data_IF_069512069046
#
_entry.id   IF_069512069046
#
_cell.length_a   1.000
_cell.length_b   1.000
_cell.length_c   1.000
_cell.angle_alpha   90.00
_cell.angle_beta   90.00
_cell.angle_gamma   90.00
#
_symmetry.space_group_name_H-M   'P 1'
#
loop_
_entity.id
_entity.type
_entity.pdbx_description
1 polymer ?
#
# COMPACT_ATOMS: atom_id res chain seq x y z
N UNK A 1 0.08 -9.56 -16.63
CA UNK A 1 -0.68 -9.17 -15.55
C UNK A 1 -1.83 -10.07 -15.44
N UNK A 2 -3.35 -9.52 -16.23
CA UNK A 2 -4.43 -10.50 -16.37
C UNK A 2 -4.69 -12.02 -16.35
N UNK A 3 -3.72 -12.87 -17.46
CA UNK A 3 -3.00 -13.76 -17.55
C UNK A 3 -2.36 -15.07 -15.81
N UNK A 4 -1.34 -13.53 -15.41
CA UNK A 4 -1.36 -14.34 -13.94
C UNK A 4 -2.42 -14.32 -13.31
N UNK A 5 -3.50 -13.10 -13.10
CA UNK A 5 -4.48 -13.17 -12.38
C UNK A 5 -5.29 -14.45 -12.49
N UNK A 6 -5.40 -14.50 -14.08
CA UNK A 6 -6.18 -16.16 -14.49
C UNK A 6 -5.56 -17.48 -13.80
N UNK A 7 -4.36 -17.75 -13.52
CA UNK A 7 -3.57 -18.50 -13.47
C UNK A 7 -3.57 -18.44 -12.02
N UNK A 8 -3.48 -17.69 -10.85
CA UNK A 8 -3.52 -17.27 -9.53
C UNK A 8 -5.06 -17.49 -9.21
N UNK A 9 -6.33 -17.77 -10.06
CA UNK A 9 -7.98 -17.40 -9.77
C UNK A 9 -8.19 -16.19 -9.15
N UNK A 10 -7.34 -15.01 -9.06
CA UNK A 10 -7.85 -13.77 -8.91
C UNK A 10 -9.17 -13.19 -9.28
N UNK A 11 -9.28 -13.90 -10.92
CA UNK A 11 -9.94 -13.84 -11.91
C UNK A 11 -10.62 -14.66 -11.84
N UNK A 12 -11.64 -14.19 -12.89
CA UNK A 12 -12.15 -15.69 -13.65
C UNK A 12 -13.32 -14.97 -14.83
N UNK A 13 -13.09 -16.01 -16.15
CA UNK A 13 -13.78 -15.47 -17.25
C UNK A 13 -15.84 -15.82 -16.92
N UNK A 14 -16.28 -14.81 -17.12
CA UNK A 14 -17.55 -15.14 -16.85
C UNK A 14 -18.29 -16.02 -18.22
N UNK A 15 -18.85 -16.53 -18.08
CA UNK A 15 -19.66 -17.81 -18.74
C UNK A 15 -20.62 -17.55 -19.67
N UNK A 16 -21.36 -17.06 -18.29
CA UNK A 16 -23.12 -17.05 -18.62
C UNK A 16 -23.28 -15.30 -18.16
N UNK A 17 -23.87 -14.15 -18.77
CA UNK A 17 -23.93 -12.99 -18.81
C UNK A 17 -25.35 -13.08 -18.41
N UNK A 18 -26.35 -13.91 -18.88
CA UNK A 18 -28.01 -13.58 -18.86
C UNK A 18 -28.55 -14.40 -17.95
N UNK A 19 -27.55 -14.99 -16.83
CA UNK A 19 -27.97 -15.68 -15.54
C UNK A 19 -28.44 -14.96 -14.16
N UNK A 20 -28.13 -13.47 -14.57
CA UNK A 20 -27.80 -12.85 -13.29
C UNK A 20 -28.92 -11.85 -12.76
N UNK A 21 -30.50 -12.23 -13.36
CA UNK A 21 -31.48 -10.97 -12.75
C UNK A 21 -31.52 -10.79 -11.71
N UNK A 22 -31.10 -11.38 -10.65
CA UNK A 22 -31.42 -11.14 -9.48
C UNK A 22 -29.85 -11.09 -8.36
N UNK A 23 -29.12 -10.89 -8.64
CA UNK A 23 -28.17 -10.13 -8.29
C UNK A 23 -27.14 -9.04 -8.84
N UNK A 24 -25.98 -8.14 -7.66
CA UNK A 24 -25.81 -6.86 -8.20
C UNK A 24 -24.83 -7.34 -9.50
N UNK A 25 -25.09 -6.19 -10.63
CA UNK A 25 -23.68 -6.92 -11.40
C UNK A 25 -23.66 -4.87 -11.59
N UNK A 26 -22.02 -4.98 -11.89
CA UNK A 26 -21.44 -3.94 -12.03
C UNK A 26 -20.01 -4.19 -12.54
N UNK A 27 -19.82 -3.33 -14.12
CA UNK A 27 -18.63 -3.50 -14.79
C UNK A 27 -17.69 -2.30 -14.06
N UNK A 28 -16.30 -2.70 -13.33
CA UNK A 28 -15.53 -0.99 -13.31
C UNK A 28 -14.74 -1.17 -14.33
N UNK A 29 -14.53 0.44 -14.60
CA UNK A 29 -14.02 0.83 -15.83
C UNK A 29 -12.31 0.47 -15.08
N UNK A 30 -11.66 0.73 -16.05
CA UNK A 30 -9.83 0.43 -15.57
C UNK A 30 -9.05 1.09 -16.84
N UNK A 31 -8.17 1.20 -16.20
CA UNK A 31 -6.86 1.90 -17.10
C UNK A 31 -5.79 1.77 -16.51
N UNK A 32 -4.29 1.44 -17.73
CA UNK A 32 -3.69 1.12 -17.56
C UNK A 32 -2.21 2.36 -17.20
N UNK A 33 -2.23 2.59 -15.68
CA UNK A 33 -1.09 3.80 -15.20
C UNK A 33 0.26 3.25 -15.75
N UNK A 34 1.01 4.14 -16.23
CA UNK A 34 2.59 3.53 -15.72
C UNK A 34 3.12 4.23 -14.99
N UNK A 35 4.52 3.67 -14.18
CA UNK A 35 5.07 4.52 -13.10
C UNK A 35 6.40 4.48 -13.36
N UNK A 36 6.88 5.40 -14.31
CA UNK A 36 8.40 5.66 -14.36
C UNK A 36 9.41 5.16 -12.89
N UNK A 37 9.82 4.62 -13.37
CA UNK A 37 11.27 4.36 -12.28
C UNK A 37 11.28 3.03 -11.37
N UNK A 38 10.48 2.12 -11.76
CA UNK A 38 9.93 0.77 -10.95
C UNK A 38 10.89 -0.23 -11.72
N UNK A 39 12.08 -0.79 -11.21
CA UNK A 39 12.45 -2.15 -11.99
C UNK A 39 11.89 -3.28 -12.42
N UNK A 40 10.05 -3.54 -11.50
CA UNK A 40 9.36 -4.80 -11.56
C UNK A 40 8.32 -4.65 -12.04
N UNK A 41 8.08 -3.49 -11.77
CA UNK A 41 6.41 -3.28 -12.35
C UNK A 41 5.91 -2.11 -12.95
N UNK A 42 6.38 -1.57 -14.10
CA UNK A 42 6.37 -0.07 -15.31
C UNK A 42 4.91 0.09 -15.16
N UNK A 43 3.84 -0.61 -15.40
CA UNK A 43 2.77 -0.87 -15.53
C UNK A 43 1.93 -1.54 -14.68
N UNK A 44 0.38 -0.47 -13.91
CA UNK A 44 -0.45 -0.88 -12.94
C UNK A 44 -1.65 -0.71 -13.13
N UNK A 45 -2.57 -1.83 -13.64
CA UNK A 45 -3.70 -1.59 -13.78
C UNK A 45 -4.96 -1.22 -12.55
N UNK A 46 -5.61 0.08 -12.96
CA UNK A 46 -6.33 0.51 -11.97
C UNK A 46 -7.84 -0.06 -12.16
N UNK A 47 -8.47 -0.13 -11.21
CA UNK A 47 -10.07 -0.28 -11.36
C UNK A 47 -10.98 1.06 -10.54
N UNK A 48 -11.86 1.81 -11.24
CA UNK A 48 -12.25 3.01 -10.57
C UNK A 48 -13.79 2.03 -10.56
N UNK A 49 -13.89 1.82 -9.07
CA UNK A 49 -15.44 2.10 -8.17
C UNK A 49 -16.12 3.08 -7.66
N UNK A 50 -15.39 4.21 -8.31
CA UNK A 50 -15.92 5.13 -7.79
C UNK A 50 -16.70 6.09 -8.99
N UNK A 51 -16.67 5.56 -10.26
CA UNK A 51 -17.07 5.88 -11.20
C UNK A 51 -18.38 5.61 -11.62
N UNK A 52 -18.88 6.90 -12.02
CA UNK A 52 -20.59 7.11 -12.51
C UNK A 52 -20.58 7.40 -13.25
N UNK A 53 -22.42 7.80 -13.63
CA UNK A 53 -22.87 8.28 -14.82
C UNK A 53 -23.57 9.19 -14.24
N UNK A 54 -23.73 10.23 -15.31
CA UNK A 54 -24.38 11.49 -14.28
C UNK A 54 -26.03 11.11 -13.89
N UNK A 55 -26.06 11.14 -12.64
CA UNK A 55 -27.47 10.86 -12.15
C UNK A 55 -27.50 9.60 -11.82
N UNK A 56 -26.63 8.51 -11.81
CA UNK A 56 -26.46 7.35 -11.52
C UNK A 56 -25.60 7.00 -10.09
N UNK A 57 -25.73 5.48 -9.98
CA UNK A 57 -25.01 6.14 -8.49
C UNK A 57 -23.48 5.00 -9.32
N UNK A 58 -22.89 5.21 -8.48
CA UNK A 58 -21.29 4.37 -8.36
C UNK A 58 -21.02 3.20 -7.31
N UNK A 59 -20.51 2.03 -7.54
CA UNK A 59 -20.75 0.98 -7.06
C UNK A 59 -20.25 1.28 -5.37
N UNK A 60 -19.38 2.39 -5.73
CA UNK A 60 -18.92 2.58 -4.16
C UNK A 60 -20.38 3.08 -3.49
N UNK A 61 -21.08 3.97 -3.57
CA UNK A 61 -21.93 4.78 -3.73
C UNK A 61 -23.25 3.79 -2.88
N UNK A 62 -23.29 2.38 -3.72
CA UNK A 62 -24.06 0.87 -3.38
C UNK A 62 -23.92 0.41 -2.20
N UNK A 63 -22.53 0.44 -1.32
CA UNK A 63 -21.48 -0.14 -1.02
C UNK A 63 -21.36 0.30 0.67
N UNK A 64 -22.05 -0.42 1.46
CA UNK A 64 -21.25 0.15 3.10
C UNK A 64 -19.70 0.22 3.48
N UNK A 65 -19.05 1.02 3.04
CA UNK A 65 -17.51 1.22 3.24
C UNK A 65 -17.05 0.60 4.74
N UNK A 66 -18.21 0.28 5.52
CA UNK A 66 -17.47 -0.34 6.98
C UNK A 66 -16.79 0.78 7.76
N UNK A 67 -15.94 0.98 9.03
CA UNK A 67 -15.87 2.03 10.12
C UNK A 67 -14.50 1.99 9.09
N UNK A 68 -14.09 2.65 9.60
CA UNK A 68 -12.23 3.27 9.47
C UNK A 68 -11.14 2.38 10.69
N UNK A 69 -11.02 1.47 10.22
CA UNK A 69 -10.12 0.38 11.37
C UNK A 69 -8.63 0.55 10.84
N UNK A 70 -7.78 1.61 10.09
CA UNK A 70 -6.69 1.97 9.86
C UNK A 70 -6.12 2.75 11.20
N UNK A 71 -4.96 2.20 11.33
CA UNK A 71 -4.39 3.46 12.20
C UNK A 71 -3.94 4.98 11.42
N UNK A 72 -4.13 5.96 12.94
CA UNK A 72 -3.72 7.23 12.30
C UNK A 72 -2.35 6.82 11.72
N UNK A 73 -1.79 7.21 10.40
CA UNK A 73 -1.02 7.39 9.56
C UNK A 73 0.84 8.30 10.27
N UNK A 74 0.31 9.11 11.43
CA UNK A 74 0.93 10.17 11.84
C UNK A 74 1.63 9.32 13.71
N UNK A 75 0.73 8.23 13.85
CA UNK A 75 0.72 7.64 15.15
C UNK A 75 1.72 6.37 14.78
N UNK A 76 1.54 5.66 13.38
CA UNK A 76 2.29 4.58 12.90
C UNK A 76 4.09 5.34 12.69
N UNK A 77 4.01 6.35 12.33
CA UNK A 77 5.19 7.05 11.94
C UNK A 77 6.22 7.27 13.19
N UNK A 78 5.11 7.83 14.22
CA UNK A 78 5.73 8.18 15.84
C UNK A 78 6.52 7.22 15.98
N UNK A 79 5.68 5.93 16.52
CA UNK A 79 5.45 4.60 17.03
C UNK A 79 6.67 3.94 16.45
N UNK A 80 6.90 4.04 15.05
CA UNK A 80 8.11 3.47 14.39
C UNK A 80 9.35 4.00 14.36
N UNK A 81 9.19 5.53 15.28
CA UNK A 81 10.56 6.05 15.44
C UNK A 81 11.20 5.92 17.42
N UNK A 82 10.50 5.12 17.76
CA UNK A 82 10.03 5.04 19.09
C UNK A 82 11.25 3.79 20.08
N UNK A 83 11.59 2.78 19.19
CA UNK A 83 12.27 1.52 18.78
C UNK A 83 13.48 1.91 18.43
N UNK A 84 14.67 1.66 18.88
CA UNK A 84 16.22 1.54 18.60
C UNK A 84 16.05 0.21 17.10
N UNK A 85 15.37 -0.25 16.95
CA UNK A 85 15.62 -1.37 16.04
C UNK A 85 14.23 -1.31 15.21
N UNK A 86 14.43 -0.10 14.24
CA UNK A 86 13.03 -0.57 13.33
C UNK A 86 13.04 -1.66 12.38
N UNK A 87 11.42 -1.89 12.08
CA UNK A 87 11.40 -3.53 11.07
C UNK A 87 9.85 -2.75 10.31
N UNK A 88 10.63 -2.69 8.94
CA UNK A 88 9.13 -2.77 8.27
C UNK A 88 8.97 -3.86 7.48
N UNK A 89 7.83 -4.07 6.99
CA UNK A 89 7.31 -5.56 5.83
C UNK A 89 5.83 -4.93 5.09
N UNK A 90 5.77 -5.67 3.90
CA UNK A 90 4.61 -5.25 3.58
C UNK A 90 3.61 -6.29 3.30
N UNK A 91 2.30 -7.09 3.12
CA UNK A 91 1.79 -8.01 2.82
C UNK A 91 2.00 -7.97 1.73
N UNK A 92 2.57 -9.04 0.84
CA UNK A 92 2.06 -9.43 -0.13
C UNK A 92 0.86 -9.70 -1.13
N UNK A 93 0.37 -8.66 -2.32
CA UNK A 93 -0.87 -8.36 -2.62
C UNK A 93 -2.36 -8.55 -1.53
N UNK A 94 -2.04 -7.85 0.04
CA UNK A 94 -3.05 -8.23 0.68
C UNK A 94 -4.52 -8.34 0.23
N UNK A 95 -4.79 -7.27 -0.34
CA UNK A 95 -6.33 -7.00 -1.09
C UNK A 95 -6.62 -8.62 -1.56
N UNK A 96 -5.74 -9.45 -2.31
CA UNK A 96 -6.58 -9.96 -3.33
C UNK A 96 -6.12 -11.54 -2.64
N UNK A 97 -5.65 -11.47 -1.21
CA UNK A 97 -5.42 -12.63 -0.47
C UNK A 97 -7.13 -13.18 0.12
N UNK A 98 -7.70 -12.01 -0.04
CA UNK A 98 -9.70 -12.02 0.73
C UNK A 98 -10.37 -12.70 -0.31
N UNK A 99 -11.03 -13.87 -0.41
CA UNK A 99 -12.12 -14.50 -1.03
C UNK A 99 -13.62 -13.17 -1.03
N UNK A 100 -13.89 -12.94 -2.72
CA UNK A 100 -15.37 -12.14 -2.40
C UNK A 100 -16.23 -13.64 -2.33
N UNK A 101 -17.34 -13.39 -1.50
CA UNK A 101 -18.27 -14.30 -1.74
C UNK A 101 -19.10 -14.63 -2.94
N UNK A 102 -19.59 -15.71 -2.65
CA UNK A 102 -19.52 -15.62 -4.69
C UNK A 102 -20.97 -14.91 -5.10
N UNK A 103 -22.25 -14.72 -4.34
CA UNK A 103 -22.84 -13.79 -4.25
C UNK A 103 -22.78 -12.19 -4.46
N UNK A 104 -21.45 -11.71 -4.42
CA UNK A 104 -20.84 -10.49 -4.71
C UNK A 104 -19.78 -10.53 -5.86
N UNK A 105 -19.27 -11.37 -6.25
CA UNK A 105 -18.26 -11.60 -7.77
C UNK A 105 -18.73 -10.76 -9.20
N UNK A 106 -20.17 -10.87 -9.21
CA UNK A 106 -20.12 -10.39 -10.38
C UNK A 106 -20.87 -8.88 -10.12
N UNK A 107 -20.09 -8.17 -8.80
CA UNK A 107 -20.38 -6.65 -8.63
C UNK A 107 -18.91 -5.88 -8.98
N UNK A 108 -18.05 -6.66 -9.35
CA UNK A 108 -16.80 -6.53 -9.94
C UNK A 108 -15.95 -7.04 -11.02
N UNK A 109 -17.24 -7.01 -11.92
CA UNK A 109 -16.92 -7.34 -13.34
C UNK A 109 -15.99 -6.15 -14.47
N UNK A 110 -14.83 -6.42 -15.20
CA UNK A 110 -14.69 -5.83 -15.94
C UNK A 110 -14.47 -6.63 -17.40
N UNK A 111 -14.36 -5.51 -18.75
CA UNK A 111 -13.78 -5.85 -19.60
C UNK A 111 -12.96 -6.04 -20.41
N UNK A 112 -12.44 -7.21 -20.88
CA UNK A 112 -11.23 -7.23 -21.59
C UNK A 112 -11.09 -7.70 -22.63
N UNK A 113 -10.37 -6.63 -23.61
CA UNK A 113 -9.87 -7.61 -24.78
C UNK A 113 -8.50 -8.35 -24.82
N UNK A 114 -9.20 -9.66 -25.79
CA UNK A 114 -8.25 -10.19 -26.00
C UNK A 114 -7.25 -10.20 -27.58
N UNK A 115 -6.47 -9.95 -27.76
CA UNK A 115 -5.27 -10.18 -28.77
C UNK A 115 -4.99 -11.22 -29.29
N UNK A 116 -5.87 -11.82 -30.27
CA UNK A 116 -4.56 -13.45 -31.03
C UNK A 116 -3.44 -12.60 -31.95
N UNK A 117 -2.08 -13.01 -31.05
CA UNK A 117 -1.35 -12.49 -31.82
C UNK A 117 -1.10 -13.22 -33.22
N UNK A 118 -1.62 -14.37 -33.57
CA UNK A 118 -1.65 -15.17 -34.82
C UNK A 118 -2.84 -15.06 -35.77
N UNK A 119 -4.01 -13.51 -35.38
CA UNK A 119 -4.61 -13.62 -37.12
C UNK A 119 -5.17 -12.18 -37.11
N UNK A 120 -4.96 -11.50 -38.21
CA UNK A 120 -5.27 -10.53 -38.55
C UNK A 120 -7.14 -10.34 -37.80
N UNK A 121 -7.56 -10.85 -37.13
CA UNK A 121 -9.08 -11.17 -36.34
C UNK A 121 -9.02 -9.88 -35.31
N UNK A 122 -10.39 -9.17 -35.21
CA UNK A 122 -10.43 -7.90 -34.28
C UNK A 122 -10.38 -8.87 -33.11
N UNK A 123 -9.82 -7.61 -32.02
CA UNK A 123 -9.44 -8.45 -30.98
C UNK A 123 -11.09 -8.71 -30.11
N UNK A 124 -11.14 -9.60 -29.44
CA UNK A 124 -12.44 -10.18 -28.72
C UNK A 124 -12.37 -9.61 -27.35
N UNK A 125 -13.99 -9.17 -27.31
CA UNK A 125 -14.05 -8.76 -25.91
C UNK A 125 -14.91 -9.61 -25.25
N UNK A 126 -13.99 -9.59 -24.10
CA UNK A 126 -14.10 -10.64 -22.97
C UNK A 126 -14.44 -10.39 -21.49
N UNK A 127 -15.20 -11.14 -20.46
CA UNK A 127 -15.86 -10.30 -19.69
C UNK A 127 -15.19 -11.21 -18.12
N UNK A 128 -14.57 -10.53 -17.70
CA UNK A 128 -13.84 -11.37 -16.41
C UNK A 128 -14.78 -10.22 -15.18
N UNK A 129 -14.31 -11.44 -14.26
CA UNK A 129 -14.87 -10.99 -12.93
C UNK A 129 -13.32 -11.24 -11.62
N UNK A 130 -13.91 -10.33 -10.65
CA UNK A 130 -13.33 -10.62 -9.68
C UNK A 130 -13.09 -11.80 -8.70
N UNK A 131 -12.73 -12.80 -8.07
CA UNK A 131 -12.66 -14.02 -7.03
C UNK A 131 -12.11 -12.89 -5.87
N UNK A 132 -11.59 -11.99 -5.72
CA UNK A 132 -11.40 -11.59 -3.99
C UNK A 132 -11.35 -9.95 -4.50
N UNK A 133 -11.25 -9.40 -3.15
CA UNK A 133 -11.42 -7.87 -2.82
C UNK A 133 -10.55 -7.06 -3.73
N UNK A 134 -10.63 -6.00 -4.37
CA UNK A 134 -9.59 -5.13 -5.13
C UNK A 134 -9.55 -3.94 -5.19
N UNK A 135 -8.64 -3.18 -4.76
CA UNK A 135 -8.14 -2.46 -4.78
C UNK A 135 -9.23 -0.97 -5.92
N UNK A 136 -9.37 0.00 -5.25
CA UNK A 136 -10.43 0.76 -5.94
C UNK A 136 -12.29 0.72 -5.14
N UNK A 137 -12.20 -0.23 -4.83
CA UNK A 137 -13.48 0.00 -4.04
C UNK A 137 -13.53 -0.16 -2.03
N UNK A 138 -14.15 1.17 -1.84
CA UNK A 138 -14.42 2.16 -0.69
C UNK A 138 -14.18 0.73 0.46
N UNK A 139 -15.05 0.03 0.41
CA UNK A 139 -15.40 -1.95 1.45
C UNK A 139 -13.89 -2.42 1.91
N UNK A 140 -12.91 -2.37 0.52
CA UNK A 140 -11.92 -3.14 0.83
C UNK A 140 -11.05 -3.04 1.93
N UNK A 141 -10.85 -1.51 2.52
CA UNK A 141 -9.61 -1.20 3.68
C UNK A 141 -10.33 -1.71 4.71
N UNK A 142 -11.66 -1.43 4.77
CA UNK A 142 -12.24 -2.27 6.15
C UNK A 142 -12.05 -4.13 6.10
N UNK A 143 -12.55 -4.50 4.88
CA UNK A 143 -12.61 -5.81 4.72
C UNK A 143 -10.97 -6.55 5.26
N UNK A 144 -10.05 -5.90 4.38
CA UNK A 144 -8.85 -6.09 4.61
C UNK A 144 -8.26 -5.92 6.40
N UNK A 145 -8.32 -5.04 6.78
CA UNK A 145 -8.12 -4.85 8.71
C UNK A 145 -8.82 -5.37 9.77
N UNK A 146 -10.05 -5.96 9.48
CA UNK A 146 -10.97 -6.63 10.15
C UNK A 146 -10.88 -8.07 9.61
N UNK A 147 -10.32 -8.82 8.54
CA UNK A 147 -9.67 -9.77 8.35
C UNK A 147 -8.58 -10.05 8.65
N UNK A 148 -7.37 -9.35 9.24
CA UNK A 148 -6.28 -9.21 9.77
C UNK A 148 -6.32 -9.22 11.34
N UNK A 149 -7.25 -8.29 11.57
CA UNK A 149 -7.64 -8.20 13.11
C UNK A 149 -8.00 -9.27 13.71
N UNK A 150 -9.59 -10.36 12.78
CA UNK A 150 -10.24 -10.67 13.33
C UNK A 150 -9.18 -12.74 13.50
N UNK A 151 -7.79 -12.60 12.46
CA UNK A 151 -7.10 -13.95 12.21
C UNK A 151 -5.93 -13.93 13.40
N UNK A 152 -5.59 -12.27 13.56
CA UNK A 152 -4.49 -12.44 15.23
C UNK A 152 -5.05 -12.71 16.35
N UNK A 153 -6.26 -12.12 16.77
CA UNK A 153 -6.86 -12.57 17.91
C UNK A 153 -6.55 -14.58 18.26
N UNK A 154 -6.71 -14.89 17.20
CA UNK A 154 -6.57 -16.28 17.34
C UNK A 154 -5.39 -16.79 18.32
N UNK A 155 -4.56 -15.59 18.07
CA UNK A 155 -3.36 -16.05 18.93
C UNK A 155 -2.97 -15.04 19.95
N UNK A 156 -3.55 -14.00 20.84
CA UNK A 156 -3.82 -13.43 21.38
C UNK A 156 -3.06 -14.11 22.96
N UNK A 157 -3.22 -15.15 23.12
CA UNK A 157 -3.20 -15.77 24.32
C UNK A 157 -1.84 -16.72 23.92
N UNK A 158 -0.97 -16.93 23.16
CA UNK A 158 -0.12 -17.78 22.37
C UNK A 158 0.85 -16.93 22.58
N UNK A 159 0.72 -15.37 21.62
CA UNK A 159 2.03 -14.15 21.05
C UNK A 159 1.03 -13.51 21.39
N UNK A 160 0.92 -12.72 22.95
CA UNK A 160 0.53 -11.58 23.62
C UNK A 160 0.92 -10.06 22.23
N UNK A 161 2.68 -10.14 22.68
CA UNK A 161 3.41 -9.20 21.60
C UNK A 161 3.26 -8.91 20.70
N UNK A 162 3.40 -10.28 19.78
CA UNK A 162 3.02 -9.86 18.51
C UNK A 162 1.94 -9.57 17.97
N UNK A 163 0.76 -10.16 18.68
CA UNK A 163 -0.53 -9.76 18.21
C UNK A 163 -0.85 -7.83 18.49
N UNK A 164 -0.48 -7.70 19.84
CA UNK A 164 -0.34 -6.16 19.82
C UNK A 164 0.66 -5.75 18.79
N UNK A 165 1.54 -5.55 18.18
CA UNK A 165 2.26 -5.26 17.60
C UNK A 165 1.59 -5.30 15.95
N UNK A 166 0.74 -6.38 15.51
CA UNK A 166 0.16 -6.28 14.29
C UNK A 166 -0.97 -5.46 14.28
N UNK A 167 -1.32 -5.77 15.52
CA UNK A 167 -2.68 -4.65 15.57
C UNK A 167 -2.06 -3.17 15.70
N UNK A 168 -1.46 -2.64 16.43
CA UNK A 168 -1.28 -1.37 16.92
C UNK A 168 -0.17 -0.91 15.97
N UNK A 169 0.07 -1.03 14.72
CA UNK A 169 1.73 -1.16 14.02
C UNK A 169 1.30 -0.99 12.55
N UNK A 170 0.02 -1.99 12.09
CA UNK A 170 -0.33 -2.05 10.46
C UNK A 170 -1.17 -1.29 10.13
N UNK A 171 -0.76 -0.83 8.85
CA UNK A 171 -1.16 0.61 8.10
C UNK A 171 -1.85 -0.43 7.00
N UNK A 172 -2.80 -0.25 6.62
CA UNK A 172 -3.14 -1.15 5.40
C UNK A 172 -2.64 -2.42 4.95
N UNK A 173 -1.53 -2.37 4.23
CA UNK A 173 -0.61 -3.67 3.91
C UNK A 173 0.69 -3.69 4.59
N UNK A 174 1.06 -2.18 4.90
CA UNK A 174 2.32 -2.08 5.17
C UNK A 174 2.40 -2.59 6.83
N UNK A 175 3.65 -3.01 7.42
CA UNK A 175 3.61 -3.41 9.33
C UNK A 175 4.65 -2.74 9.16
N UNK A 176 4.72 -1.53 10.34
CA UNK A 176 5.96 -0.73 10.27
C UNK A 176 5.85 -0.66 12.08
N UNK A 177 6.87 -1.54 12.66
CA UNK A 177 7.37 -1.37 13.71
C UNK A 177 8.59 -1.52 14.53
N UNK A 178 9.30 -1.81 15.88
CA UNK A 178 10.02 -2.04 15.99
C UNK A 178 10.12 -2.56 17.62
N UNK A 179 11.72 -2.69 17.87
CA UNK A 179 11.73 -3.38 19.41
C UNK A 179 13.24 -2.38 19.78
N UNK A 180 13.74 -2.47 20.95
CA UNK A 180 14.41 -2.16 21.58
C UNK A 180 15.81 -2.95 21.71
N UNK A 181 15.71 -4.23 21.46
CA UNK A 181 16.60 -4.93 21.13
C UNK A 181 16.89 -6.01 20.05
N UNK A 182 18.00 -6.80 19.36
CA UNK A 182 17.52 -7.26 18.07
C UNK A 182 17.20 -8.77 18.46
N UNK A 183 17.06 -8.85 19.36
CA UNK A 183 16.97 -10.20 19.83
C UNK A 183 15.47 -10.76 20.27
N UNK A 184 14.70 -9.87 20.49
CA UNK A 184 13.44 -8.93 20.40
C UNK A 184 12.88 -9.05 19.19
N UNK A 185 13.41 -8.10 17.74
CA UNK A 185 13.02 -7.65 16.74
C UNK A 185 13.05 -8.89 16.16
N UNK A 186 14.10 -10.31 16.62
CA UNK A 186 14.50 -11.20 15.37
C UNK A 186 12.95 -12.28 15.79
N UNK A 187 12.61 -12.26 16.94
CA UNK A 187 11.73 -13.30 17.86
C UNK A 187 10.48 -12.69 17.25
N UNK A 188 9.84 -11.48 17.47
CA UNK A 188 8.70 -11.03 16.82
C UNK A 188 8.40 -10.87 15.28
N UNK A 189 9.42 -10.74 14.32
CA UNK A 189 9.96 -10.78 12.94
C UNK A 189 9.38 -12.20 12.91
N UNK A 190 9.80 -13.43 13.44
CA UNK A 190 9.49 -14.88 13.22
C UNK A 190 8.17 -15.19 13.43
N UNK A 191 7.70 -14.75 15.04
CA UNK A 191 5.88 -14.67 15.05
C UNK A 191 4.87 -14.38 14.22
N UNK A 192 5.21 -13.04 13.52
CA UNK A 192 4.32 -12.31 12.93
C UNK A 192 4.51 -13.23 11.30
N UNK A 193 5.88 -13.56 11.16
CA UNK A 193 5.55 -14.21 9.74
C UNK A 193 4.85 -15.46 9.34
N UNK A 194 4.97 -16.30 10.48
CA UNK A 194 4.01 -17.38 11.10
C UNK A 194 2.79 -17.30 11.12
N UNK A 195 2.45 -16.35 11.72
CA UNK A 195 1.20 -16.35 11.78
C UNK A 195 0.29 -15.34 10.89
N UNK A 196 1.10 -14.49 10.24
CA UNK A 196 0.38 -13.90 8.92
C UNK A 196 0.26 -15.15 7.39
N UNK A 197 1.07 -15.90 7.85
CA UNK A 197 1.20 -17.06 6.58
C UNK A 197 0.16 -18.05 6.75
N UNK A 198 -0.39 -17.95 7.75
CA UNK A 198 -1.02 -19.15 8.28
C UNK A 198 -2.43 -18.94 8.28
N UNK A 199 -2.70 -17.56 7.38
CA UNK A 199 -3.45 -16.45 6.99
C UNK A 199 -3.21 -16.47 5.38
N UNK A 200 -2.91 -17.21 4.82
CA UNK A 200 -2.17 -17.26 3.40
C UNK A 200 -1.67 -16.04 3.11
N UNK A 201 -1.34 -15.29 4.29
CA UNK A 201 -0.70 -13.73 4.10
C UNK A 201 1.11 -13.71 4.20
N UNK A 202 1.58 -13.57 2.95
CA UNK A 202 2.70 -14.08 2.95
C UNK A 202 3.42 -12.34 3.26
N UNK A 203 4.27 -12.18 3.75
CA UNK A 203 5.25 -10.74 4.44
C UNK A 203 6.37 -10.78 3.90
N UNK A 204 6.67 -9.58 3.06
CA UNK A 204 8.04 -9.77 2.36
C UNK A 204 8.59 -8.08 2.21
N UNK A 205 9.23 -7.92 1.82
CA UNK A 205 10.47 -6.68 1.73
C UNK A 205 10.70 -6.37 2.80
N UNK A 206 11.44 -7.34 4.09
CA UNK A 206 11.45 -6.85 5.11
C UNK A 206 13.12 -6.13 5.36
N UNK A 207 12.69 -5.14 6.43
CA UNK A 207 13.97 -4.07 6.02
C UNK A 207 14.09 -3.39 7.50
N UNK A 208 15.05 -3.53 7.93
CA UNK A 208 15.55 -2.54 8.81
C UNK A 208 17.19 -2.20 8.92
N UNK A 209 17.17 -0.90 9.89
CA UNK A 209 18.24 0.09 10.40
C UNK A 209 19.58 -0.83 11.19
N UNK A 210 19.05 -2.22 11.35
CA UNK A 210 20.21 -3.44 11.91
C UNK A 210 20.65 -4.01 10.83
N UNK A 211 21.65 -4.05 10.37
CA UNK A 211 22.32 -5.20 8.95
C UNK A 211 22.16 -6.59 9.44
N UNK A 212 22.47 -6.91 10.47
CA UNK A 212 22.85 -7.94 11.62
C UNK A 212 21.29 -8.74 11.33
N UNK A 213 20.31 -7.75 12.05
CA UNK A 213 18.68 -8.64 11.87
C UNK A 213 18.67 -8.82 10.27
N UNK A 214 19.16 -7.89 9.32
CA UNK A 214 18.46 -8.37 8.42
C UNK A 214 19.38 -9.92 7.67
N UNK A 215 20.81 -9.49 7.76
CA UNK A 215 21.24 -10.66 7.81
C UNK A 215 20.91 -12.24 8.29
N UNK A 216 19.81 -12.38 9.46
CA UNK A 216 19.68 -13.11 10.34
C UNK A 216 18.28 -13.83 9.47
N UNK A 217 17.28 -12.44 8.97
CA UNK A 217 16.06 -12.71 8.75
C UNK A 217 16.45 -13.42 6.87
N UNK A 218 18.12 -13.02 6.27
CA UNK A 218 17.51 -13.60 4.85
C UNK A 218 18.52 -15.40 5.35
N UNK A 219 19.19 -15.23 6.60
CA UNK A 219 19.69 -17.32 6.54
C UNK A 219 18.29 -17.86 7.29
N UNK A 220 17.30 -17.10 7.68
CA UNK A 220 15.94 -17.83 7.85
C UNK A 220 14.87 -17.87 6.71
N UNK A 221 15.15 -17.75 5.81
CA UNK A 221 14.42 -17.60 4.08
C UNK A 221 13.44 -16.72 4.06
N UNK A 222 13.63 -14.94 4.92
CA UNK A 222 12.83 -13.90 4.79
C UNK A 222 13.11 -13.26 3.26
N UNK A 223 12.03 -12.13 2.25
CA UNK A 223 12.51 -11.43 1.39
C UNK A 223 12.76 -10.54 1.92
N UNK A 224 14.33 -9.78 2.12
CA UNK A 224 14.79 -9.32 2.84
C UNK A 224 14.90 -8.18 1.98
N UNK A 225 14.91 -6.69 1.91
CA UNK A 225 15.08 -5.78 1.27
C UNK A 225 15.75 -4.07 1.46
N UNK A 226 16.86 -3.80 1.03
CA UNK A 226 17.54 -3.75 -0.61
C UNK A 226 17.95 -5.55 -0.66
N UNK A 227 17.85 -6.07 -1.63
CA UNK A 227 18.78 -6.77 -2.37
C UNK A 227 19.91 -6.19 -2.74
N UNK A 228 21.10 -6.89 -1.70
CA UNK A 228 22.55 -6.14 -1.70
C UNK A 228 22.84 -6.92 -2.58
N UNK A 229 23.01 -6.23 -4.36
CA UNK A 229 23.52 -6.18 -5.50
C UNK A 229 24.55 -4.63 -5.20
N UNK A 230 25.75 -5.05 -5.38
CA UNK A 230 27.11 -4.49 -5.08
C UNK A 230 26.86 -3.51 -6.04
N UNK A 231 27.44 -2.07 -5.85
CA UNK A 231 28.24 -1.27 -6.11
C UNK A 231 26.89 -0.07 -6.88
N UNK A 232 26.61 0.45 -5.99
CA UNK A 232 26.44 1.91 -6.36
C UNK A 232 26.47 2.78 -4.90
N UNK A 233 27.68 3.67 -4.33
CA UNK A 233 27.68 4.03 -2.94
C UNK A 233 26.59 5.42 -3.27
N UNK A 234 25.26 5.16 -2.56
CA UNK A 234 23.88 6.03 -2.11
C UNK A 234 22.92 5.10 -1.99
N UNK A 235 22.45 4.00 -1.81
CA UNK A 235 21.05 3.37 -1.93
C UNK A 235 20.71 2.87 -0.52
N UNK A 236 21.02 2.96 0.69
CA UNK A 236 20.34 2.49 1.64
C UNK A 236 18.99 3.44 1.81
N UNK A 237 18.44 3.86 0.86
CA UNK A 237 16.98 5.00 0.94
C UNK A 237 15.73 4.10 0.51
N UNK A 238 14.95 3.92 1.36
CA UNK A 238 13.65 3.10 1.03
C UNK A 238 12.35 3.91 1.41
N UNK A 239 11.41 3.47 1.00
CA UNK A 239 10.05 4.70 1.01
C UNK A 239 9.71 3.88 1.69
N UNK A 240 9.27 3.93 3.15
CA UNK A 240 8.16 4.23 4.51
C UNK A 240 6.91 4.74 4.17
N UNK A 241 6.17 4.79 4.30
CA UNK A 241 4.19 5.73 4.28
C UNK A 241 4.63 6.60 4.07
N UNK A 242 5.45 6.75 2.32
CA UNK A 242 5.92 7.80 1.41
C UNK A 242 6.62 8.34 1.99
N UNK A 243 7.31 8.52 2.87
CA UNK A 243 8.62 9.05 2.79
C UNK A 243 9.90 8.28 3.02
N UNK A 244 11.11 8.94 2.79
CA UNK A 244 12.32 8.11 2.25
C UNK A 244 13.06 7.87 4.14
N UNK A 245 13.28 6.88 4.24
CA UNK A 245 14.11 5.94 5.17
C UNK A 245 15.65 5.20 4.78
N UNK A 246 16.77 6.21 5.45
CA UNK A 246 17.89 5.59 5.50
C UNK A 246 18.29 5.17 6.52
N UNK A 247 18.28 3.67 6.02
CA UNK A 247 18.63 2.61 6.97
C UNK A 247 19.74 2.63 7.84
N UNK A 248 20.68 3.40 7.43
CA UNK A 248 21.88 2.93 8.28
C UNK A 248 22.13 4.09 9.30
N UNK A 249 21.97 5.59 8.72
CA UNK A 249 21.31 6.56 9.68
C UNK A 249 20.23 6.52 10.51
N UNK A 250 19.01 5.91 10.25
CA UNK A 250 18.29 5.68 10.62
C UNK A 250 17.31 7.13 10.81
N UNK A 251 17.70 7.66 9.36
CA UNK A 251 17.15 9.13 8.88
C UNK A 251 15.87 9.23 8.25
N UNK A 252 14.33 9.36 8.57
CA UNK A 252 13.61 9.87 7.76
C UNK A 252 13.78 11.35 6.51
N UNK A 253 13.92 11.45 5.53
CA UNK A 253 14.40 12.40 4.82
C UNK A 253 13.12 12.80 3.40
N UNK A 254 12.50 13.83 3.05
CA UNK A 254 11.95 14.35 2.27
C UNK A 254 12.91 14.38 0.99
N UNK A 255 12.79 13.64 -0.40
CA UNK A 255 12.96 13.35 -1.57
C UNK A 255 12.75 14.73 -2.25
N UNK A 256 13.52 15.51 -2.44
CA UNK A 256 13.40 16.93 -3.25
C UNK A 256 13.36 16.92 -4.36
N UNK A 257 14.42 15.67 -4.74
CA UNK A 257 15.59 16.20 -6.45
C UNK A 257 14.51 15.73 -7.56
N UNK A 258 13.33 15.32 -7.24
CA UNK A 258 11.99 15.52 -8.45
C UNK A 258 10.86 16.88 -8.53
N UNK A 259 11.42 17.44 -7.50
CA UNK A 259 10.57 18.66 -7.19
C UNK A 259 11.08 19.80 -7.73
N UNK A 260 12.74 19.83 -7.58
CA UNK A 260 13.45 20.95 -7.94
C UNK A 260 13.61 20.35 -9.33
N UNK A 261 13.64 19.05 -9.85
CA UNK A 261 13.61 19.26 -11.74
C UNK A 261 12.17 20.01 -11.87
N UNK A 262 11.27 19.53 -11.22
CA UNK A 262 10.75 19.95 -11.87
C UNK A 262 9.95 21.59 -11.90
N UNK A 263 10.20 22.05 -10.57
CA UNK A 263 10.34 23.68 -10.72
C UNK A 263 11.26 24.55 -11.79
N UNK A 264 12.54 23.49 -12.10
CA UNK A 264 13.37 23.81 -13.00
C UNK A 264 12.94 24.21 -14.35
N UNK A 265 11.71 23.72 -14.53
CA UNK A 265 10.81 23.93 -15.67
C UNK A 265 10.05 25.12 -16.18
N UNK A 266 10.56 25.80 -14.98
CA UNK A 266 10.18 27.65 -14.99
C UNK A 266 8.69 27.87 -15.38
N UNK A 267 7.27 27.03 -14.99
CA UNK A 267 6.13 27.17 -15.94
C UNK A 267 5.05 28.15 -14.08
N UNK A 268 4.94 29.31 -15.02
CA UNK A 268 4.49 30.46 -14.00
C UNK A 268 2.29 29.83 -14.59
N UNK A 269 2.13 29.01 -13.97
CA UNK A 269 0.77 28.83 -14.13
C UNK A 269 0.21 28.31 -12.35
N UNK A 270 -1.15 28.40 -11.89
CA UNK A 270 -1.75 28.46 -11.05
C UNK A 270 -1.57 26.27 -10.85
N UNK A 271 -1.77 25.91 -11.64
CA UNK A 271 -1.78 24.54 -11.96
C UNK A 271 -0.30 23.86 -11.67
N UNK A 272 0.77 24.39 -12.40
CA UNK A 272 2.00 24.18 -11.90
C UNK A 272 2.32 24.46 -10.42
N UNK A 273 2.28 25.45 -10.23
CA UNK A 273 2.42 26.31 -8.35
C UNK A 273 1.72 24.46 -7.75
N UNK A 274 0.44 24.22 -7.82
CA UNK A 274 -0.39 23.18 -7.20
C UNK A 274 0.16 21.79 -7.31
N UNK A 275 0.55 21.76 -8.58
CA UNK A 275 1.77 20.35 -8.73
C UNK A 275 2.67 20.33 -8.08
N UNK A 276 3.97 21.58 -7.85
CA UNK A 276 4.69 21.76 -7.08
C UNK A 276 4.63 21.46 -5.61
N UNK A 277 3.62 22.10 -4.93
CA UNK A 277 3.05 21.93 -3.42
C UNK A 277 2.76 20.04 -3.51
N UNK A 278 2.11 19.61 -4.27
CA UNK A 278 1.34 18.77 -4.05
C UNK A 278 2.75 17.46 -4.57
N UNK A 279 4.05 17.62 -5.00
CA UNK A 279 5.26 16.80 -5.22
C UNK A 279 5.54 16.82 -3.65
N UNK A 280 5.53 17.66 -2.50
CA UNK A 280 6.32 17.53 -1.20
C UNK A 280 5.13 17.05 -0.34
N UNK A 281 5.26 15.91 -0.13
CA UNK A 281 4.68 14.74 0.73
C UNK A 281 5.23 14.85 2.07
N UNK A 282 4.30 15.49 3.03
CA UNK A 282 5.10 16.09 4.30
C UNK A 282 3.92 15.31 5.08
N UNK A 283 3.82 13.90 5.38
CA UNK A 283 2.61 13.38 6.19
C UNK A 283 3.16 14.10 8.01
N UNK A 284 3.80 14.66 8.41
CA UNK A 284 4.08 15.21 9.49
C UNK A 284 4.33 16.49 10.20
N UNK A 285 3.54 17.44 8.96
CA UNK A 285 3.82 18.63 8.55
C UNK A 285 4.55 19.35 9.01
N UNK A 286 5.79 18.71 9.56
CA UNK A 286 6.75 19.58 9.82
C UNK A 286 7.66 20.76 9.04
N UNK A 287 7.12 20.80 7.72
CA UNK A 287 7.37 21.55 6.60
C UNK A 287 6.71 22.76 7.40
N UNK A 288 5.24 22.71 7.23
CA UNK A 288 4.64 24.08 8.07
C UNK A 288 4.65 24.32 9.53
N UNK A 289 5.43 23.49 10.44
CA UNK A 289 5.39 23.82 11.44
C UNK A 289 6.88 25.07 11.62
N UNK A 290 7.57 24.37 11.04
CA UNK A 290 8.53 25.54 10.29
C UNK A 290 8.49 26.81 10.01
N UNK A 291 7.44 27.09 8.80
CA UNK A 291 7.36 28.44 8.22
C UNK A 291 6.03 28.99 9.35
N UNK A 292 5.42 28.82 10.15
CA UNK A 292 4.54 29.43 11.68
C UNK A 292 5.33 29.90 12.42
N UNK A 293 6.43 29.25 12.56
CA UNK A 293 7.24 29.86 13.99
C UNK A 293 7.81 30.85 12.90
N UNK A 294 8.42 31.32 11.99
CA UNK A 294 8.89 32.56 11.57
C UNK A 294 7.52 33.52 10.86
N UNK A 295 6.72 33.42 11.47
CA UNK A 295 5.57 34.14 10.96
C UNK A 295 4.91 35.03 12.60
N UNK A 296 5.40 34.73 13.72
CA UNK A 296 4.87 35.22 14.37
C UNK A 296 6.14 36.44 14.79
N UNK A 297 5.19 37.35 14.61
CA UNK A 297 5.90 38.78 14.82
C UNK A 297 6.38 38.69 16.29
N UNK A 298 7.42 39.57 16.16
CA UNK A 298 8.26 39.54 17.50
C UNK A 298 8.04 40.88 17.91
N UNK A 299 6.53 40.50 19.10
CA UNK A 299 5.90 41.93 19.70
C UNK A 299 7.40 42.24 20.59
N UNK A 300 8.24 42.65 20.72
CA UNK A 300 9.01 43.55 21.69
C UNK A 300 8.80 44.85 21.76
N UNK A 301 7.47 45.10 22.85
CA UNK A 301 7.49 46.06 23.38
C UNK A 301 8.75 46.80 24.06
N UNK A 302 9.50 47.88 22.96
CA UNK A 302 10.12 48.39 24.09
C UNK A 302 9.10 49.46 24.84
N UNK A 303 9.13 50.30 26.10
CA UNK A 303 8.63 51.52 26.42
C UNK A 303 9.72 52.31 26.46
N UNK A 304 8.93 53.55 25.83
CA UNK A 304 9.25 54.79 26.49
C UNK A 304 8.26 55.85 25.61
#
# INVERSE_FOLDING_TARGET
>A
MIQDYLNQGIIEKVRNTEANIHKPVYYLPHQAIKREGRVTTSTRIVFDAASDQTNELSLNDCLWPGPNLNLNLLDVQINFRLNRIAISSDIRQAFLQICLADKHKDAVRFLWTESNSSDKKMPSLQIYRFNRITLGVNASQFLLAATVKHHIEKYRKSHPITVQHLDSFMYVDDWITGQDTREEALLISLHAENIMKEAGMEMRKWISNDTTLMSQWAAKGFDTYPIDTSVSVRSNMTKVLGLAWQTLDDCLTLVTKGLLEFISTNKNTKRFLLQAIGKIFDPLWIDFLLHYKNELPHSGTQEE
#
